data_IF_431646623950
#
_entry.id   IF_431646623950
#
_cell.length_a   1.000
_cell.length_b   1.000
_cell.length_c   1.000
_cell.angle_alpha   90.00
_cell.angle_beta   90.00
_cell.angle_gamma   90.00
#
_symmetry.space_group_name_H-M   'P 1'
#
loop_
_entity.id
_entity.type
_entity.pdbx_description
1 polymer ?
#
# COMPACT_ATOMS: atom_id res chain seq x y z
N UNK A 1 -1.95 -11.23 10.78
CA UNK A 1 -1.37 -10.75 9.59
C UNK A 1 -0.14 -10.14 9.50
N UNK A 2 1.00 -10.32 8.59
CA UNK A 2 2.48 -10.76 8.75
C UNK A 2 2.90 -8.97 8.65
N UNK A 3 2.15 -7.61 8.25
CA UNK A 3 2.61 -6.74 8.10
C UNK A 3 1.63 -5.85 9.14
N UNK A 4 2.38 -4.38 9.65
CA UNK A 4 1.46 -3.55 10.21
C UNK A 4 2.40 -2.12 10.39
N UNK A 5 2.09 -1.59 11.07
CA UNK A 5 2.92 -0.23 11.18
C UNK A 5 4.23 0.10 11.36
N UNK A 6 4.54 -1.12 11.88
CA UNK A 6 5.90 -1.23 12.75
C UNK A 6 7.09 -2.19 11.91
N UNK A 7 6.07 -2.79 10.67
CA UNK A 7 7.17 -3.92 9.74
C UNK A 7 6.27 -3.51 8.72
N UNK A 8 6.68 -3.14 7.70
CA UNK A 8 6.15 -3.25 6.22
C UNK A 8 7.36 -3.79 5.66
N UNK A 9 6.83 -3.99 4.08
CA UNK A 9 7.93 -3.87 3.01
C UNK A 9 8.64 -2.56 3.04
N UNK A 10 9.54 -3.13 2.49
CA UNK A 10 10.48 -1.78 2.84
C UNK A 10 9.89 -0.95 0.91
N UNK A 11 9.35 -1.56 0.00
CA UNK A 11 8.93 -0.35 -1.01
C UNK A 11 7.46 0.29 -0.54
N UNK A 12 7.25 -0.07 0.87
CA UNK A 12 6.33 0.95 1.22
C UNK A 12 6.39 2.05 1.81
N UNK A 13 7.87 2.60 2.25
CA UNK A 13 8.10 3.55 3.36
C UNK A 13 8.23 4.78 2.80
N UNK A 14 7.92 5.18 1.22
CA UNK A 14 7.68 6.28 1.21
C UNK A 14 6.62 6.82 0.72
N UNK A 15 5.51 5.98 1.09
CA UNK A 15 4.47 6.34 0.63
C UNK A 15 3.63 7.30 2.18
N UNK A 16 2.68 8.16 1.96
CA UNK A 16 2.49 8.99 2.92
C UNK A 16 1.29 7.79 4.25
N UNK A 17 1.78 7.95 5.70
CA UNK A 17 1.03 7.38 6.03
C UNK A 17 -0.27 6.83 6.06
N UNK A 18 -1.15 7.44 5.77
CA UNK A 18 -2.49 6.81 5.36
C UNK A 18 -2.29 6.22 4.35
N UNK A 19 -1.42 6.42 2.73
CA UNK A 19 -1.66 5.81 2.27
C UNK A 19 -1.12 3.88 2.65
N UNK A 20 0.20 4.29 2.97
CA UNK A 20 0.81 3.36 3.94
C UNK A 20 0.36 2.09 4.47
N UNK A 21 -0.71 2.75 5.31
CA UNK A 21 -1.65 1.92 6.30
C UNK A 21 -2.84 1.25 5.20
N UNK A 22 -3.11 1.96 4.27
CA UNK A 22 -4.13 1.42 3.28
C UNK A 22 -3.73 -0.05 2.56
N UNK A 23 -2.50 0.60 1.62
CA UNK A 23 -1.37 -0.24 1.31
C UNK A 23 -0.99 -1.65 2.35
N UNK A 24 -0.89 -1.41 3.75
CA UNK A 24 -0.80 -2.72 4.42
C UNK A 24 -2.20 -3.31 4.38
N UNK A 25 -3.22 -2.98 4.73
CA UNK A 25 -4.55 -3.67 4.54
C UNK A 25 -4.58 -4.55 3.81
N UNK A 26 -4.75 -3.49 2.33
CA UNK A 26 -4.45 -4.13 1.16
C UNK A 26 -4.22 -5.84 1.11
N UNK A 27 -2.49 -5.20 0.96
CA UNK A 27 -1.77 -6.79 1.06
C UNK A 27 -2.22 -7.89 1.91
N UNK A 28 -2.07 -7.50 3.16
CA UNK A 28 -2.77 -8.48 4.04
C UNK A 28 -3.57 -9.23 4.20
N UNK A 29 -4.48 -8.92 2.97
CA UNK A 29 -5.96 -9.41 2.53
C UNK A 29 -5.51 -10.25 1.45
N UNK A 30 -5.01 -10.10 0.59
CA UNK A 30 -4.32 -10.64 -0.50
C UNK A 30 -3.44 -11.20 -0.40
N UNK A 31 -2.90 -11.32 0.69
CA UNK A 31 -1.86 -12.59 0.91
C UNK A 31 -2.63 -13.62 1.68
N UNK A 32 -3.38 -12.95 2.87
CA UNK A 32 -4.24 -14.63 3.19
C UNK A 32 -5.19 -15.34 2.49
N UNK A 33 -5.23 -14.64 1.21
CA UNK A 33 -6.08 -15.57 -0.30
C UNK A 33 -5.31 -16.34 -0.73
N UNK A 34 -3.83 -16.49 -0.35
CA UNK A 34 -2.96 -17.05 -0.75
C UNK A 34 -1.74 -16.43 -1.91
N UNK A 35 -2.16 -15.61 -2.30
CA UNK A 35 -1.33 -14.85 -3.23
C UNK A 35 0.18 -14.81 -3.53
N UNK A 36 0.92 -14.68 -4.77
CA UNK A 36 2.34 -14.66 -4.21
C UNK A 36 2.95 -13.33 -3.38
N UNK A 37 3.33 -13.01 -2.86
CA UNK A 37 3.97 -12.02 -1.77
C UNK A 37 4.54 -10.83 -2.89
N UNK A 38 5.09 -11.37 -3.70
CA UNK A 38 6.02 -10.30 -4.65
C UNK A 38 4.61 -9.68 -5.55
N UNK A 39 3.55 -10.37 -5.81
CA UNK A 39 2.68 -9.17 -6.54
C UNK A 39 1.55 -8.73 -5.29
N UNK A 40 1.33 -9.09 -4.23
CA UNK A 40 0.49 -8.83 -3.50
C UNK A 40 1.00 -7.27 -2.94
N UNK A 41 2.68 -7.06 -3.16
CA UNK A 41 2.65 -6.23 -2.74
C UNK A 41 2.66 -5.01 -3.80
N UNK A 42 2.85 -4.89 -5.12
CA UNK A 42 2.71 -4.26 -6.43
C UNK A 42 1.43 -4.09 -6.24
N UNK A 43 0.77 -4.87 -6.24
CA UNK A 43 -0.83 -4.65 -6.12
C UNK A 43 -1.08 -3.58 -5.38
N UNK A 44 -0.98 -4.52 -3.94
CA UNK A 44 -1.54 -3.36 -2.42
C UNK A 44 -1.08 -2.16 -2.73
N UNK A 45 0.32 -1.39 -3.57
CA UNK A 45 0.47 -0.04 -3.31
C UNK A 45 -0.33 0.68 -4.29
N UNK A 46 -0.75 -0.13 -5.49
CA UNK A 46 -0.71 0.54 -6.58
C UNK A 46 -2.02 0.83 -6.43
N UNK A 47 -3.18 0.18 -5.97
CA UNK A 47 -4.47 0.06 -5.21
C UNK A 47 -4.51 1.25 -4.49
N UNK A 48 -3.64 1.44 -3.17
CA UNK A 48 -3.54 2.44 -2.15
C UNK A 48 -3.13 3.76 -2.92
N UNK A 49 -2.44 4.03 -3.85
CA UNK A 49 -2.17 5.18 -3.95
C UNK A 49 -3.43 5.51 -5.13
N UNK A 50 -4.36 4.41 -6.04
CA UNK A 50 -5.24 4.56 -6.22
C UNK A 50 -6.23 5.18 -5.34
N UNK A 51 -6.63 4.77 -3.92
CA UNK A 51 -7.56 5.41 -3.18
C UNK A 51 -7.18 6.25 -2.39
N UNK A 52 -5.93 6.78 -2.39
CA UNK A 52 -4.93 8.12 -1.82
C UNK A 52 -6.05 9.26 -2.66
N UNK A 53 -5.97 8.84 -3.73
CA UNK A 53 -5.92 10.12 -4.79
C UNK A 53 -7.39 10.70 -4.80
N UNK A 54 -8.12 9.49 -4.62
CA UNK A 54 -9.81 9.51 -4.13
C UNK A 54 -10.60 10.50 -2.89
N UNK A 55 -9.55 9.72 -2.24
CA UNK A 55 -10.23 10.25 -1.01
C UNK A 55 -9.16 10.70 0.06
N UNK A 56 -8.15 11.29 -0.09
CA UNK A 56 -7.34 12.39 0.48
C UNK A 56 -7.05 13.29 0.31
N UNK A 57 -7.47 14.56 0.79
CA UNK A 57 -7.43 16.02 0.02
C UNK A 57 -5.90 16.46 -0.30
N UNK A 58 -5.82 16.76 -1.48
CA UNK A 58 -4.01 17.48 -1.21
C UNK A 58 -3.67 16.36 -1.73
N UNK A 59 -3.48 15.24 -1.76
CA UNK A 59 -2.93 13.98 -2.27
C UNK A 59 -2.53 14.24 -3.70
N UNK A 60 -1.54 13.93 -3.76
CA UNK A 60 -1.14 14.25 -5.07
C UNK A 60 -0.14 13.39 -5.66
N UNK A 61 0.00 11.90 -6.73
CA UNK A 61 1.02 11.10 -6.51
C UNK A 61 1.96 11.77 -7.56
N UNK A 62 3.45 11.66 -6.95
CA UNK A 62 4.58 12.69 -7.97
C UNK A 62 5.18 11.63 -8.90
N UNK A 63 4.25 11.39 -9.69
CA UNK A 63 5.05 11.12 -10.71
C UNK A 63 5.95 10.82 -11.24
N UNK A 64 6.46 11.98 -11.00
CA UNK A 64 7.67 11.86 -11.24
C UNK A 64 8.47 11.53 -11.17
N UNK A 65 7.83 11.45 -11.07
CA UNK A 65 7.96 11.73 -10.65
C UNK A 65 8.38 10.71 -10.49
#
# INVERSE_FOLDING_TARGET
>A
MPWNADYFPASMKNLPPAVREKAIDIANALLDEGMDEGMVIRIAIARAKEWGRRHLPGYAERSDA
#
